data_IF_227630751289
#
_entry.id   IF_227630751289
#
_cell.length_a   1.000
_cell.length_b   1.000
_cell.length_c   1.000
_cell.angle_alpha   90.00
_cell.angle_beta   90.00
_cell.angle_gamma   90.00
#
_symmetry.space_group_name_H-M   'P 1'
#
loop_
_entity.id
_entity.type
_entity.pdbx_description
1 polymer ?
#
# COMPACT_ATOMS: atom_id res chain seq x y z
N UNK A 1 12.50 -19.30 -3.99
CA UNK A 1 11.63 -18.39 -3.63
C UNK A 1 11.77 -17.17 -4.49
N UNK A 2 12.88 -16.10 -4.28
CA UNK A 2 13.23 -15.08 -4.93
C UNK A 2 14.10 -15.61 -5.85
N UNK A 3 14.71 -16.38 -6.08
CA UNK A 3 15.26 -17.48 -7.64
C UNK A 3 14.81 -17.84 -9.11
N UNK A 4 13.03 -17.27 -8.69
CA UNK A 4 12.21 -17.62 -9.58
C UNK A 4 11.52 -16.40 -9.73
N UNK A 5 12.05 -15.24 -9.14
CA UNK A 5 11.65 -13.63 -9.69
C UNK A 5 12.72 -13.36 -11.08
N UNK A 6 11.76 -13.89 -11.72
CA UNK A 6 12.65 -13.01 -13.61
C UNK A 6 12.27 -11.62 -13.22
N UNK A 7 13.44 -11.13 -13.11
CA UNK A 7 13.64 -9.48 -12.95
C UNK A 7 13.78 -8.85 -14.37
N UNK A 8 14.16 -9.63 -15.33
CA UNK A 8 13.52 -8.88 -16.83
C UNK A 8 12.77 -8.52 -16.95
N UNK A 9 11.55 -8.58 -16.98
CA UNK A 9 10.25 -8.17 -17.04
C UNK A 9 10.18 -6.54 -16.99
N UNK A 10 9.53 -6.47 -18.19
CA UNK A 10 9.50 -4.91 -18.29
C UNK A 10 8.55 -4.49 -19.16
N UNK A 11 7.61 -3.12 -19.10
CA UNK A 11 6.30 -3.13 -20.27
C UNK A 11 6.58 -2.02 -20.35
N UNK A 12 6.10 -1.73 -21.97
CA UNK A 12 6.80 -1.02 -22.87
C UNK A 12 5.56 0.33 -21.66
N UNK A 13 5.47 1.81 -22.92
CA UNK A 13 5.04 2.94 -22.23
C UNK A 13 3.92 2.32 -22.43
N UNK A 14 3.02 2.53 -23.64
CA UNK A 14 1.88 2.24 -24.26
C UNK A 14 1.27 1.20 -23.50
N UNK A 15 2.03 -0.08 -23.22
CA UNK A 15 1.31 -0.98 -22.78
C UNK A 15 0.74 -0.66 -21.27
N UNK A 16 1.75 -0.28 -20.67
CA UNK A 16 1.45 0.36 -18.96
C UNK A 16 0.76 1.12 -19.13
N UNK A 17 0.33 2.06 -20.40
CA UNK A 17 -0.33 3.36 -20.47
C UNK A 17 -1.59 2.72 -21.14
N UNK A 18 -2.28 1.66 -21.27
CA UNK A 18 -3.60 0.84 -21.72
C UNK A 18 -3.88 0.10 -20.19
N UNK A 19 -3.20 -0.59 -19.50
CA UNK A 19 -3.50 -1.55 -18.74
C UNK A 19 -3.60 -0.18 -16.83
N UNK A 20 -3.05 0.56 -16.93
CA UNK A 20 -3.20 1.19 -15.77
C UNK A 20 -4.20 2.13 -15.32
N UNK A 21 -5.10 2.64 -16.71
CA UNK A 21 -6.24 3.72 -16.13
C UNK A 21 -7.43 2.73 -15.34
N UNK A 22 -7.54 1.57 -16.18
CA UNK A 22 -8.66 1.12 -15.74
C UNK A 22 -8.43 0.38 -14.64
N UNK A 23 -7.23 0.57 -13.81
CA UNK A 23 -7.20 -0.46 -12.46
C UNK A 23 -7.41 0.63 -11.06
N UNK A 24 -6.88 2.23 -12.25
CA UNK A 24 -7.48 3.04 -10.94
C UNK A 24 -8.59 3.38 -10.93
N UNK A 25 -9.32 3.20 -11.97
CA UNK A 25 -10.92 3.31 -11.57
C UNK A 25 -11.76 2.19 -10.74
N UNK A 26 -11.25 1.11 -11.34
CA UNK A 26 -11.10 0.25 -10.33
C UNK A 26 -10.57 -0.25 -9.10
N UNK A 27 -9.82 0.89 -8.72
CA UNK A 27 -9.17 0.77 -7.34
C UNK A 27 -10.37 1.41 -6.63
N UNK A 28 -10.48 2.84 -7.25
CA UNK A 28 -11.51 3.64 -6.89
C UNK A 28 -12.83 3.00 -6.15
N UNK A 29 -13.65 2.54 -7.06
CA UNK A 29 -14.44 1.84 -7.20
C UNK A 29 -14.69 0.35 -5.76
N UNK A 30 -13.42 -0.20 -5.35
CA UNK A 30 -13.58 -1.29 -4.66
C UNK A 30 -12.88 -0.58 -3.35
N UNK A 31 -12.29 0.45 -3.32
CA UNK A 31 -12.30 1.35 -2.20
C UNK A 31 -13.95 1.90 -1.20
N UNK A 32 -14.69 2.16 -2.59
CA UNK A 32 -16.20 2.89 -1.79
C UNK A 32 -16.72 1.95 -1.19
N UNK A 33 -16.85 0.46 -2.09
CA UNK A 33 -17.50 -0.97 -2.05
C UNK A 33 -17.00 -1.23 -0.92
N UNK A 34 -15.65 -1.59 -0.44
CA UNK A 34 -15.02 -1.98 1.15
C UNK A 34 -15.59 -1.22 2.36
N UNK A 35 -15.53 0.43 1.92
CA UNK A 35 -16.06 1.03 2.97
C UNK A 35 -17.74 0.76 2.87
N UNK A 36 -18.63 0.80 2.54
CA UNK A 36 -19.86 0.21 1.89
C UNK A 36 -20.28 -1.12 3.00
N UNK A 37 -19.39 -1.85 3.14
CA UNK A 37 -19.62 -3.32 3.37
C UNK A 37 -18.81 -3.01 4.49
N UNK A 38 -18.03 -1.93 5.12
CA UNK A 38 -17.21 -2.05 6.47
C UNK A 38 -16.21 -2.88 6.20
N UNK A 39 -15.68 -3.25 5.34
CA UNK A 39 -14.71 -4.42 5.60
C UNK A 39 -12.91 -3.44 5.32
N UNK A 40 -12.34 -3.71 6.93
CA UNK A 40 -10.61 -3.08 6.67
C UNK A 40 -9.91 -3.85 6.00
N UNK A 41 -9.07 -2.83 5.14
CA UNK A 41 -7.73 -3.22 4.27
C UNK A 41 -7.06 -2.93 4.71
N UNK A 42 -5.81 -3.26 4.98
CA UNK A 42 -4.70 -2.83 5.33
C UNK A 42 -3.65 -3.28 4.02
N UNK A 43 -2.65 -2.18 3.73
CA UNK A 43 -1.75 -2.93 2.19
C UNK A 43 -0.05 -2.57 3.03
N UNK A 44 0.89 -3.26 3.12
CA UNK A 44 1.91 -3.69 3.70
C UNK A 44 2.76 -3.32 2.54
N UNK A 45 3.55 -2.68 2.29
CA UNK A 45 5.03 -2.41 1.49
C UNK A 45 6.35 -2.61 1.98
N UNK A 46 7.32 -3.48 1.28
CA UNK A 46 8.23 -3.62 2.01
C UNK A 46 9.46 -3.84 0.53
N UNK A 47 10.68 -3.84 0.95
CA UNK A 47 11.41 -3.98 -0.12
C UNK A 47 12.51 -3.41 0.00
N UNK A 48 13.82 -3.38 -1.07
CA UNK A 48 15.13 -3.42 -0.88
C UNK A 48 14.99 -1.30 -0.93
N UNK A 49 15.79 -1.24 -0.30
CA UNK A 49 16.30 0.53 -0.65
C UNK A 49 16.78 0.51 -2.61
N UNK A 50 15.54 1.98 -2.84
CA UNK A 50 15.31 2.19 -3.96
C UNK A 50 14.57 1.13 -5.18
N UNK A 51 13.91 0.06 -4.40
CA UNK A 51 13.04 -0.87 -5.09
C UNK A 51 11.84 -0.13 -6.00
N UNK A 52 11.30 1.58 -5.23
CA UNK A 52 10.45 2.35 -6.27
C UNK A 52 9.40 1.89 -5.21
N UNK A 53 9.50 1.76 -3.75
CA UNK A 53 8.00 1.67 -2.91
C UNK A 53 6.97 3.01 -3.14
N UNK A 54 8.09 3.77 -2.68
CA UNK A 54 7.89 5.02 -2.58
C UNK A 54 6.62 5.89 -3.88
N UNK A 55 7.16 5.33 -5.01
CA UNK A 55 6.88 5.71 -6.10
C UNK A 55 5.55 5.29 -6.29
N UNK A 56 5.48 3.83 -5.90
CA UNK A 56 4.17 2.96 -6.13
C UNK A 56 3.03 3.01 -5.11
N UNK A 57 3.47 3.55 -4.22
CA UNK A 57 2.59 4.09 -3.04
C UNK A 57 1.97 5.24 -3.79
N UNK A 58 2.72 6.18 -3.95
CA UNK A 58 2.21 7.72 -4.86
C UNK A 58 1.17 7.59 -5.76
N UNK A 59 1.71 6.23 -6.96
CA UNK A 59 0.82 6.30 -7.83
C UNK A 59 -0.95 5.38 -6.97
N UNK A 60 -0.63 4.34 -6.30
CA UNK A 60 -1.81 4.00 -5.56
C UNK A 60 -2.76 5.22 -5.08
N UNK A 61 -1.97 6.31 -4.28
CA UNK A 61 -2.86 6.78 -3.17
C UNK A 61 -3.61 7.83 -4.42
N UNK A 62 -2.99 8.25 -5.33
CA UNK A 62 -3.60 9.23 -6.43
C UNK A 62 -4.50 8.84 -7.09
N UNK A 63 -4.79 7.49 -6.83
CA UNK A 63 -6.30 6.52 -7.42
C UNK A 63 -7.23 6.43 -6.56
N UNK A 64 -6.73 6.84 -4.47
CA UNK A 64 -7.88 6.33 -3.78
C UNK A 64 -8.55 7.86 -3.62
N UNK A 65 -9.76 7.82 -2.51
CA UNK A 65 -10.25 9.33 -2.61
C UNK A 65 -9.37 9.11 -1.15
N UNK A 66 -9.15 10.67 -0.75
CA UNK A 66 -7.94 10.71 0.54
C UNK A 66 -8.61 10.51 1.80
N UNK A 67 -10.06 10.26 1.70
CA UNK A 67 -10.56 10.99 3.34
C UNK A 67 -11.17 8.87 3.54
N UNK A 68 -10.90 8.25 2.44
CA UNK A 68 -10.96 6.56 2.87
C UNK A 68 -9.80 6.22 3.23
N UNK A 69 -8.71 6.35 3.41
CA UNK A 69 -7.05 6.02 4.04
C UNK A 69 -5.94 6.69 4.57
N UNK A 70 -5.41 5.67 5.43
CA UNK A 70 -4.34 6.53 5.90
C UNK A 70 -2.84 5.96 5.36
N UNK A 71 -1.94 6.82 5.27
CA UNK A 71 -0.23 5.99 4.99
C UNK A 71 0.49 6.01 6.46
N UNK A 72 0.93 5.29 6.70
CA UNK A 72 1.65 5.08 8.07
C UNK A 72 3.09 4.64 7.45
N UNK A 73 3.72 5.84 7.89
CA UNK A 73 5.84 5.34 7.50
C UNK A 73 5.85 4.57 8.78
N UNK A 74 6.75 2.97 8.98
CA UNK A 74 7.39 2.50 10.08
C UNK A 74 8.84 3.30 10.06
N UNK A 75 8.96 3.96 11.17
CA UNK A 75 10.13 4.53 11.72
C UNK A 75 11.18 3.73 12.97
N UNK A 76 12.12 3.82 13.22
CA UNK A 76 12.57 2.91 14.17
C UNK A 76 11.65 3.38 15.62
N UNK A 77 11.45 2.20 16.49
CA UNK A 77 10.55 2.74 17.74
C UNK A 77 11.42 3.36 18.76
N UNK A 78 10.76 4.23 19.11
CA UNK A 78 10.52 5.14 20.23
C UNK A 78 10.49 4.41 21.80
N UNK A 79 11.47 5.48 22.83
CA UNK A 79 11.28 5.04 23.81
C UNK A 79 9.79 4.17 24.42
N UNK A 80 8.59 4.82 24.50
CA UNK A 80 7.60 4.09 24.57
C UNK A 80 7.43 3.03 23.82
N UNK A 81 7.22 2.89 22.76
CA UNK A 81 6.91 1.82 21.64
C UNK A 81 7.89 0.64 22.24
N UNK A 82 8.76 1.01 22.64
CA UNK A 82 10.03 -0.02 23.10
C UNK A 82 10.11 -0.32 24.45
N UNK A 83 8.76 0.03 25.07
CA UNK A 83 8.41 -0.44 26.22
C UNK A 83 7.37 -1.40 26.36
N UNK A 84 6.58 -1.89 25.08
CA UNK A 84 5.41 -2.31 24.77
C UNK A 84 6.07 -3.89 24.04
N UNK A 85 4.89 -4.83 23.97
CA UNK A 85 5.24 -5.71 22.93
C UNK A 85 5.77 -5.11 21.75
N UNK A 86 6.64 -5.60 20.89
CA UNK A 86 6.67 -5.07 19.33
C UNK A 86 5.52 -4.79 18.61
N UNK A 87 4.79 -5.44 18.39
CA UNK A 87 3.49 -5.55 17.72
C UNK A 87 2.32 -4.38 18.00
N UNK A 88 2.64 -4.15 19.50
CA UNK A 88 1.97 -3.04 19.81
C UNK A 88 1.26 -1.75 19.43
N UNK A 89 2.69 -0.72 19.12
CA UNK A 89 2.98 0.27 17.32
C UNK A 89 2.28 0.08 16.23
N UNK A 90 1.92 -1.06 16.01
CA UNK A 90 1.38 -1.13 14.66
C UNK A 90 -0.55 -1.59 15.08
N UNK A 91 -0.58 -2.46 15.71
CA UNK A 91 -1.98 -2.30 16.24
C UNK A 91 -2.85 -0.95 16.61
N UNK A 92 -1.72 -0.03 16.92
CA UNK A 92 -2.79 1.14 16.93
C UNK A 92 -3.09 1.87 15.73
N UNK A 93 -2.22 1.51 14.60
CA UNK A 93 -2.61 1.72 13.27
C UNK A 93 -3.22 1.01 12.19
N UNK A 94 -4.50 0.24 13.17
CA UNK A 94 -5.09 -0.36 12.18
C UNK A 94 -6.22 -0.06 12.26
N UNK A 95 -7.44 0.00 11.02
CA UNK A 95 -8.32 0.74 10.77
C UNK A 95 -9.33 0.14 11.50
N UNK A 96 -10.11 1.31 12.34
CA UNK A 96 -10.90 1.34 12.78
C UNK A 96 -12.43 0.90 12.29
N UNK A 97 -13.18 -0.13 12.71
CA UNK A 97 -14.36 -0.86 12.38
C UNK A 97 -15.68 0.09 12.32
#
# INVERSE_FOLDING_TARGET
>A
MLEQCDLSQALSKEEYDAGIEPLRERLGVLQREFRDRKIPVIIIFEGWRFSGISDTINRLTIALDPRGFRVHLTKPANPIETAHVPLWRFWQDTPLQ
#
